data_IF_727499681303
#
_entry.id   IF_727499681303
#
_cell.length_a   1.000
_cell.length_b   1.000
_cell.length_c   1.000
_cell.angle_alpha   90.00
_cell.angle_beta   90.00
_cell.angle_gamma   90.00
#
_symmetry.space_group_name_H-M   'P 1'
#
loop_
_entity.id
_entity.type
_entity.pdbx_description
1 polymer ?
#
# COMPACT_ATOMS: atom_id res chain seq x y z
N UNK A 1 -23.26 -0.29 5.33
CA UNK A 1 -22.55 0.54 6.40
C UNK A 1 -21.25 1.55 5.61
N UNK A 2 -20.80 2.88 5.28
CA UNK A 2 -20.55 3.24 4.97
C UNK A 2 -19.01 3.76 5.79
N UNK A 3 -17.81 3.13 4.63
CA UNK A 3 -16.45 3.45 5.73
C UNK A 3 -15.54 3.82 4.90
N UNK A 4 -14.44 5.06 4.92
CA UNK A 4 -13.81 5.57 4.39
C UNK A 4 -12.69 5.31 5.23
N UNK A 5 -11.65 4.49 4.30
CA UNK A 5 -9.90 5.04 5.22
C UNK A 5 -9.03 5.50 4.35
N UNK A 6 -8.70 6.28 4.54
CA UNK A 6 -7.71 7.19 4.11
C UNK A 6 -5.94 6.75 4.66
N UNK A 7 -5.01 6.32 3.97
CA UNK A 7 -4.00 6.16 4.21
C UNK A 7 -2.76 7.81 4.26
N UNK A 8 -2.78 8.17 5.44
CA UNK A 8 -2.32 9.59 5.80
C UNK A 8 -0.90 9.38 5.66
N UNK A 9 -0.08 10.09 4.79
CA UNK A 9 1.52 10.57 4.64
C UNK A 9 1.76 11.03 5.83
N UNK A 10 1.11 11.15 7.02
CA UNK A 10 2.08 11.75 7.83
C UNK A 10 3.40 11.31 9.02
N UNK A 11 2.80 9.88 8.66
CA UNK A 11 4.11 9.28 9.10
C UNK A 11 5.12 8.40 8.26
N UNK A 12 4.95 8.51 6.77
CA UNK A 12 5.90 8.30 6.04
C UNK A 12 6.31 9.88 5.92
N UNK A 13 5.85 10.91 5.69
CA UNK A 13 6.72 12.07 5.83
C UNK A 13 7.74 12.39 6.80
N UNK A 14 7.54 11.91 8.09
CA UNK A 14 8.44 11.71 9.18
C UNK A 14 9.64 11.13 9.19
N UNK A 15 9.28 9.88 8.42
CA UNK A 15 10.46 9.09 8.39
C UNK A 15 11.28 9.14 7.05
N UNK A 16 10.51 9.89 5.96
CA UNK A 16 11.22 10.10 4.96
C UNK A 16 12.17 11.47 5.26
N UNK A 17 11.45 12.59 6.14
CA UNK A 17 12.61 13.35 6.83
C UNK A 17 13.66 12.99 7.55
N UNK A 18 13.16 11.98 8.35
CA UNK A 18 14.43 11.56 9.23
C UNK A 18 15.36 10.70 8.14
N UNK A 19 15.02 9.84 6.94
CA UNK A 19 16.17 9.43 6.12
C UNK A 19 16.70 10.68 5.48
N UNK A 20 16.62 11.25 4.94
CA UNK A 20 16.58 12.37 4.05
C UNK A 20 17.92 13.26 4.91
N UNK A 21 17.59 13.35 6.38
CA UNK A 21 18.37 14.28 7.27
C UNK A 21 19.90 13.28 7.36
N UNK A 22 19.19 12.00 8.06
CA UNK A 22 20.15 11.01 8.05
C UNK A 22 21.14 10.73 6.88
N UNK A 23 20.95 10.85 5.81
CA UNK A 23 21.70 10.43 4.52
C UNK A 23 22.50 11.89 4.45
N UNK A 24 21.88 13.52 4.33
CA UNK A 24 22.77 14.56 4.59
C UNK A 24 23.46 14.79 5.25
N UNK A 25 23.38 13.83 7.02
CA UNK A 25 24.85 13.94 7.44
C UNK A 25 25.51 13.18 7.52
N UNK A 26 25.46 11.86 6.47
CA UNK A 26 26.61 10.79 6.21
C UNK A 26 27.06 11.91 5.35
N UNK A 27 26.08 12.61 3.96
CA UNK A 27 27.15 13.46 2.85
C UNK A 27 28.01 14.30 3.19
N UNK A 28 27.75 15.26 4.84
CA UNK A 28 28.27 15.81 5.11
C UNK A 28 30.04 15.30 6.00
N UNK A 29 29.55 14.33 6.67
CA UNK A 29 30.24 13.76 7.70
C UNK A 29 31.42 13.19 7.20
N UNK A 30 31.16 12.52 5.46
CA UNK A 30 32.31 11.77 4.21
C UNK A 30 32.42 13.01 3.62
N UNK A 31 32.16 14.04 3.27
CA UNK A 31 32.94 15.73 2.59
C UNK A 31 34.07 15.99 3.94
N UNK A 32 33.68 15.08 4.80
CA UNK A 32 34.74 16.55 5.85
C UNK A 32 35.92 15.27 5.69
N UNK A 33 35.96 13.92 5.26
CA UNK A 33 37.33 12.92 5.63
C UNK A 33 37.90 12.32 4.48
N UNK A 34 37.28 12.70 3.12
CA UNK A 34 37.95 11.97 1.86
C UNK A 34 37.88 13.21 0.59
N UNK A 35 38.86 13.09 -0.03
CA UNK A 35 38.67 14.06 -1.01
C UNK A 35 37.88 13.67 -2.07
N UNK A 36 38.11 14.03 -3.12
CA UNK A 36 37.53 14.41 -4.37
C UNK A 36 36.25 13.16 -5.43
N UNK A 37 36.51 11.77 -4.49
CA UNK A 37 36.09 10.72 -4.67
C UNK A 37 34.47 10.45 -4.52
N UNK A 38 34.08 11.57 -3.42
CA UNK A 38 32.93 11.42 -3.36
C UNK A 38 31.75 12.12 -3.77
N UNK A 39 32.13 13.21 -4.97
CA UNK A 39 31.30 13.33 -5.80
C UNK A 39 30.61 12.15 -6.75
N UNK A 40 30.45 10.97 -6.36
CA UNK A 40 29.79 10.10 -7.09
C UNK A 40 28.54 9.62 -5.81
N UNK A 41 28.21 10.08 -4.52
CA UNK A 41 27.39 10.03 -3.40
C UNK A 41 26.15 11.00 -3.83
N UNK A 42 26.44 11.95 -4.48
CA UNK A 42 25.56 13.05 -4.70
C UNK A 42 24.43 12.43 -5.89
N UNK A 43 24.62 12.25 -7.04
CA UNK A 43 23.52 11.67 -7.52
C UNK A 43 23.07 10.15 -6.93
N UNK A 44 23.86 9.51 -6.04
CA UNK A 44 22.97 8.19 -5.08
C UNK A 44 21.57 8.92 -4.58
N UNK A 45 22.45 10.47 -3.22
CA UNK A 45 21.36 10.87 -2.44
C UNK A 45 20.31 11.55 -3.43
N UNK A 46 20.62 12.43 -4.50
CA UNK A 46 19.66 12.97 -5.25
C UNK A 46 18.76 11.88 -5.81
N UNK A 47 18.71 10.31 -5.94
CA UNK A 47 18.08 9.39 -6.60
C UNK A 47 17.49 8.97 -5.33
N UNK A 48 17.93 8.69 -4.27
CA UNK A 48 17.29 8.56 -2.86
C UNK A 48 15.77 9.45 -2.93
N UNK A 49 16.51 10.57 -2.96
CA UNK A 49 15.51 11.90 -2.88
C UNK A 49 14.26 12.07 -3.35
N UNK A 50 15.06 11.75 -4.65
CA UNK A 50 13.70 11.49 -6.03
C UNK A 50 13.09 10.34 -5.96
N UNK A 51 13.57 8.96 -5.39
CA UNK A 51 12.37 8.07 -5.50
C UNK A 51 11.75 8.27 -4.09
N UNK A 52 11.40 9.18 -3.23
CA UNK A 52 10.55 9.78 -2.26
C UNK A 52 9.14 9.53 -2.79
N UNK A 53 8.75 10.67 -3.73
CA UNK A 53 7.26 10.92 -3.85
C UNK A 53 7.01 9.45 -4.64
N UNK A 54 7.86 8.63 -5.36
CA UNK A 54 7.81 7.01 -5.82
C UNK A 54 7.02 6.51 -4.30
N UNK A 55 7.45 6.46 -3.98
CA UNK A 55 7.18 5.56 -2.06
C UNK A 55 6.03 6.15 -2.01
N UNK A 56 5.47 7.20 -1.87
CA UNK A 56 4.76 7.76 -1.06
C UNK A 56 3.37 8.44 -1.66
N UNK A 57 3.06 6.75 -2.18
CA UNK A 57 1.64 6.87 -3.02
C UNK A 57 0.40 6.95 -2.00
N UNK A 58 -0.21 7.70 -1.61
CA UNK A 58 -1.38 7.74 -0.94
C UNK A 58 -2.53 6.93 -1.16
N UNK A 59 -3.25 5.85 -1.01
CA UNK A 59 -4.37 4.74 -0.79
C UNK A 59 -5.56 5.63 -0.24
N UNK A 60 -6.59 5.42 -0.90
CA UNK A 60 -7.78 5.58 0.01
C UNK A 60 -8.67 4.49 -0.21
N UNK A 61 -9.45 4.06 0.83
CA UNK A 61 -9.69 2.25 1.09
C UNK A 61 -11.13 2.90 0.87
N UNK A 62 -12.74 2.83 0.47
CA UNK A 62 -13.97 3.24 0.49
C UNK A 62 -14.98 1.53 0.81
N UNK A 63 -15.43 1.93 1.64
CA UNK A 63 -16.35 0.34 1.71
C UNK A 63 -17.63 0.49 2.02
N UNK A 64 -18.54 0.69 1.37
CA UNK A 64 -19.81 0.98 1.23
C UNK A 64 -20.87 -0.23 1.87
N UNK A 65 -20.45 -1.27 1.95
CA UNK A 65 -20.98 -2.61 2.37
C UNK A 65 -21.45 -3.64 1.28
N UNK A 66 -21.40 -2.78 0.23
CA UNK A 66 -21.72 -3.86 -1.25
C UNK A 66 -20.15 -3.92 -1.92
N UNK A 67 -19.25 -2.93 -1.63
CA UNK A 67 -18.21 -2.13 -3.23
C UNK A 67 -17.01 -2.22 -2.03
N UNK A 68 -16.07 -2.29 -2.21
CA UNK A 68 -14.86 -2.19 -2.10
C UNK A 68 -13.45 -1.63 -3.19
N UNK A 69 -13.61 -0.01 -3.06
CA UNK A 69 -13.07 0.69 -3.98
C UNK A 69 -12.07 0.71 -3.66
N UNK A 70 -11.00 0.96 -4.46
CA UNK A 70 -9.15 1.27 -4.01
C UNK A 70 -8.64 1.91 -4.84
N UNK A 71 -8.43 3.39 -4.33
CA UNK A 71 -8.25 4.39 -4.59
C UNK A 71 -6.56 5.02 -4.79
N UNK A 72 -5.87 5.67 -5.71
CA UNK A 72 -4.28 5.67 -5.79
C UNK A 72 -4.63 7.24 -5.66
N UNK A 73 -4.10 8.38 -5.25
CA UNK A 73 -3.74 9.64 -5.12
C UNK A 73 -3.88 10.50 -3.89
N UNK A 74 -3.76 11.80 -4.12
CA UNK A 74 -3.80 12.82 -2.78
C UNK A 74 -4.86 13.71 -3.01
N UNK A 75 -5.72 13.76 -4.28
CA UNK A 75 -6.70 14.75 -4.86
C UNK A 75 -8.24 14.34 -3.85
N UNK A 76 -9.22 15.02 -4.20
CA UNK A 76 -10.24 14.92 -3.60
C UNK A 76 -10.52 13.98 -4.69
N UNK A 77 -10.70 13.36 -6.08
CA UNK A 77 -11.27 12.57 -6.48
C UNK A 77 -10.02 11.28 -7.17
N UNK A 78 -9.00 11.14 -6.11
CA UNK A 78 -8.03 10.06 -6.80
C UNK A 78 -8.73 9.69 -7.50
N UNK A 79 -7.72 8.47 -8.74
CA UNK A 79 -8.10 7.92 -9.34
C UNK A 79 -8.36 6.41 -9.03
N UNK A 80 -9.08 5.70 -9.47
CA UNK A 80 -9.86 4.37 -9.19
C UNK A 80 -8.80 3.21 -9.13
N UNK A 81 -8.05 2.64 -8.79
CA UNK A 81 -6.93 1.43 -9.49
C UNK A 81 -8.07 -0.21 -9.18
N UNK A 82 -9.14 -0.15 -8.28
CA UNK A 82 -10.06 -1.38 -8.46
C UNK A 82 -11.18 -1.14 -7.79
N UNK A 83 -12.36 -2.21 -8.41
CA UNK A 83 -13.78 -1.90 -7.35
C UNK A 83 -13.87 -3.38 -7.34
N UNK A 84 -13.91 -3.62 -6.35
CA UNK A 84 -14.64 -4.94 -6.06
C UNK A 84 -15.28 -5.38 -5.53
N UNK A 85 -16.65 -5.59 -5.85
CA UNK A 85 -18.16 -6.14 -5.11
C UNK A 85 -17.64 -7.13 -3.98
N UNK A 86 -18.80 -7.03 -3.43
CA UNK A 86 -18.72 -8.25 -1.76
C UNK A 86 -18.83 -9.20 -2.35
N UNK A 87 -20.16 -9.75 -3.58
CA UNK A 87 -19.89 -10.74 -3.55
C UNK A 87 -19.04 -11.64 -4.48
N UNK A 88 -18.49 -10.93 -4.85
CA UNK A 88 -17.10 -11.44 -5.37
C UNK A 88 -15.64 -11.89 -5.39
N UNK A 89 -15.76 -11.87 -3.89
CA UNK A 89 -14.81 -11.66 -2.43
C UNK A 89 -14.78 -13.52 -2.45
N UNK A 90 -13.84 -14.08 -2.77
CA UNK A 90 -13.38 -15.48 -2.64
C UNK A 90 -12.90 -15.99 -1.25
N UNK A 91 -11.98 -14.74 -0.78
CA UNK A 91 -10.80 -15.20 0.45
C UNK A 91 -10.33 -13.39 1.34
N UNK A 92 -10.34 -13.58 2.02
CA UNK A 92 -9.65 -12.51 2.91
C UNK A 92 -8.85 -13.06 4.09
N UNK A 93 -7.46 -12.35 4.34
CA UNK A 93 -6.72 -13.16 5.21
C UNK A 93 -5.40 -12.19 5.31
N UNK A 94 -4.66 -12.51 6.80
CA UNK A 94 -3.32 -12.03 6.74
C UNK A 94 -2.35 -12.32 5.42
N UNK A 95 -1.70 -11.05 4.80
CA UNK A 95 -0.41 -11.45 4.29
C UNK A 95 0.52 -11.32 4.93
N UNK A 96 0.30 -12.69 4.50
CA UNK A 96 2.82 -13.21 4.37
C UNK A 96 3.42 -13.57 3.05
N UNK A 97 4.73 -13.01 2.94
CA UNK A 97 5.30 -12.44 1.80
C UNK A 97 5.51 -14.23 1.74
N UNK A 98 5.90 -14.62 0.70
CA UNK A 98 5.57 -16.04 -0.04
C UNK A 98 4.84 -16.94 0.36
N UNK A 99 3.42 -16.44 0.91
CA UNK A 99 2.19 -17.68 0.72
C UNK A 99 1.46 -17.65 -0.21
N UNK A 100 1.52 -16.50 -1.09
CA UNK A 100 0.58 -16.10 -2.14
C UNK A 100 1.54 -16.57 -3.72
N UNK A 101 1.11 -17.69 -4.17
CA UNK A 101 2.25 -17.86 -5.41
C UNK A 101 1.42 -17.32 -6.32
N UNK A 102 2.78 -15.82 -7.42
CA UNK A 102 1.92 -15.31 -7.91
C UNK A 102 1.12 -15.97 -9.23
N UNK A 103 0.85 -17.67 -9.23
CA UNK A 103 0.53 -18.66 -10.30
C UNK A 103 -1.11 -18.68 -9.84
N UNK A 104 -1.46 -17.84 -8.82
CA UNK A 104 -2.85 -18.43 -8.85
C UNK A 104 -4.17 -17.32 -9.16
N UNK A 105 -3.26 -15.91 -9.45
CA UNK A 105 -3.94 -15.02 -9.79
C UNK A 105 -3.78 -13.95 -11.11
N UNK A 106 -4.69 -13.84 -11.69
CA UNK A 106 -4.26 -13.59 -13.45
C UNK A 106 -3.66 -11.96 -12.91
N UNK A 107 -4.24 -11.39 -12.19
CA UNK A 107 -4.23 -10.10 -11.54
C UNK A 107 -3.62 -9.36 -10.26
N UNK A 108 -2.63 -9.01 -9.59
CA UNK A 108 -2.06 -8.78 -8.43
C UNK A 108 -2.27 -7.15 -8.56
N UNK A 109 -2.80 -6.45 -7.43
CA UNK A 109 -2.99 -5.11 -7.24
C UNK A 109 -2.46 -4.97 -5.49
N UNK A 110 -1.23 -3.71 -5.53
CA UNK A 110 -0.58 -3.70 -4.54
C UNK A 110 -0.71 -2.29 -3.94
N UNK A 111 -1.83 -2.26 -3.03
CA UNK A 111 -2.46 -1.04 -2.15
C UNK A 111 -1.82 -0.84 -0.88
N UNK A 112 -0.83 -0.48 -0.66
CA UNK A 112 -0.31 -0.49 0.96
C UNK A 112 1.57 0.14 0.58
N UNK A 113 1.10 1.34 2.16
CA UNK A 113 2.63 1.99 1.57
C UNK A 113 3.52 1.08 2.29
N UNK A 114 4.69 0.94 1.46
CA UNK A 114 5.90 0.41 1.92
C UNK A 114 6.29 0.56 3.12
N UNK A 115 6.50 0.92 4.46
CA UNK A 115 6.72 1.60 5.41
C UNK A 115 5.39 1.23 6.39
N UNK A 116 4.24 0.72 5.83
CA UNK A 116 3.16 1.32 7.16
C UNK A 116 3.49 0.22 7.85
N UNK A 117 3.14 0.50 9.18
CA UNK A 117 3.30 -0.55 10.19
C UNK A 117 2.16 -1.53 10.39
N UNK A 118 1.60 -1.18 10.07
CA UNK A 118 -0.19 -2.12 9.74
C UNK A 118 0.22 -3.46 9.40
N UNK A 119 -0.39 -4.83 9.90
CA UNK A 119 -0.39 -5.82 9.19
C UNK A 119 -1.14 -5.59 7.56
N UNK A 120 -0.37 -6.31 6.83
CA UNK A 120 -0.66 -6.28 5.20
C UNK A 120 -1.94 -7.28 5.08
N UNK A 121 -2.85 -7.20 4.57
CA UNK A 121 -3.66 -8.30 4.00
C UNK A 121 -4.19 -8.39 2.67
N UNK A 122 -4.49 -9.60 2.48
CA UNK A 122 -4.62 -9.83 1.14
C UNK A 122 -6.21 -10.17 0.87
N UNK A 123 -6.85 -10.12 -0.17
CA UNK A 123 -8.43 -10.15 -1.11
C UNK A 123 -7.74 -10.82 -2.15
N UNK A 124 -8.66 -12.13 -2.11
CA UNK A 124 -8.90 -13.05 -3.64
C UNK A 124 -10.35 -12.23 -3.96
N UNK A 125 -10.29 -12.00 -5.22
CA UNK A 125 -12.57 -11.82 -5.42
C UNK A 125 -11.87 -12.28 -7.28
N UNK A 126 -13.21 -12.22 -7.88
CA UNK A 126 -13.20 -12.90 -9.30
C UNK A 126 -13.02 -11.62 -10.03
N UNK A 127 -12.87 -11.76 -11.34
CA UNK A 127 -12.32 -10.65 -11.85
C UNK A 127 -13.69 -10.93 -12.61
N UNK A 128 -14.64 -9.84 -13.67
CA UNK A 128 -15.68 -9.70 -14.28
C UNK A 128 -15.12 -10.57 -15.46
N UNK A 129 -14.01 -10.69 -16.19
CA UNK A 129 -13.81 -11.23 -17.63
C UNK A 129 -13.32 -12.70 -17.13
N UNK A 130 -13.51 -13.62 -16.05
CA UNK A 130 -12.92 -14.67 -15.52
C UNK A 130 -11.75 -14.54 -14.84
N UNK A 131 -11.07 -15.93 -14.27
CA UNK A 131 -9.82 -15.73 -13.22
C UNK A 131 -9.86 -15.00 -11.65
N UNK A 132 -8.95 -14.65 -11.51
CA UNK A 132 -8.63 -14.81 -9.64
C UNK A 132 -7.92 -13.04 -9.66
N UNK A 133 -8.42 -11.92 -9.09
CA UNK A 133 -7.52 -11.25 -9.08
C UNK A 133 -6.91 -11.09 -7.08
N UNK A 134 -5.96 -10.88 -6.91
CA UNK A 134 -5.50 -10.60 -5.52
C UNK A 134 -5.75 -9.12 -5.62
N UNK A 135 -6.20 -8.40 -4.01
CA UNK A 135 -5.80 -7.30 -3.72
C UNK A 135 -4.67 -7.47 -2.66
N UNK A 136 -3.74 -6.65 -2.51
CA UNK A 136 -2.92 -6.24 -1.14
C UNK A 136 -3.05 -5.00 -0.48
N UNK A 137 -3.35 -4.88 0.45
CA UNK A 137 -3.30 -3.69 1.49
C UNK A 137 -3.36 -3.50 2.56
N UNK A 138 -3.37 -2.19 3.31
CA UNK A 138 -3.58 -2.36 4.79
C UNK A 138 -4.45 -1.83 5.32
N UNK A 139 -5.40 -2.40 5.57
CA UNK A 139 -6.55 -2.13 6.29
C UNK A 139 -6.36 -1.72 7.69
N UNK A 140 -7.49 -0.40 8.69
CA UNK A 140 -7.28 -0.95 9.67
C UNK A 140 -8.67 -1.63 10.65
N UNK A 141 -8.34 -1.49 11.60
CA UNK A 141 -8.71 -2.17 12.34
C UNK A 141 -10.56 -2.54 11.93
N UNK A 142 -11.20 -1.27 12.20
CA UNK A 142 -12.67 -1.51 11.65
C UNK A 142 -13.08 -1.36 10.73
N UNK A 143 -12.12 -1.06 9.13
CA UNK A 143 -12.21 -1.74 7.92
C UNK A 143 -12.26 -3.66 8.10
N UNK A 144 -11.06 -4.04 8.82
CA UNK A 144 -11.13 -5.54 9.18
C UNK A 144 -12.08 -6.14 9.09
N UNK A 145 -12.65 -5.69 10.56
CA UNK A 145 -14.00 -6.08 11.04
C UNK A 145 -15.56 -5.77 10.77
N UNK A 146 -15.45 -4.90 9.73
CA UNK A 146 -16.08 -4.84 8.70
C UNK A 146 -16.26 -5.99 7.67
N UNK A 147 -15.21 -6.34 6.70
CA UNK A 147 -15.02 -6.92 6.09
C UNK A 147 -15.02 -8.37 6.66
N UNK A 148 -14.63 -8.78 7.63
CA UNK A 148 -14.85 -10.55 7.99
C UNK A 148 -15.91 -10.59 8.61
N UNK A 149 -17.05 -9.65 9.32
CA UNK A 149 -18.24 -10.12 9.38
C UNK A 149 -19.22 -9.92 8.51
N UNK A 150 -18.75 -9.59 7.46
CA UNK A 150 -20.09 -9.72 5.97
C UNK A 150 -19.68 -11.12 5.05
N UNK A 151 -17.88 -11.87 5.10
CA UNK A 151 -17.70 -12.89 5.01
C UNK A 151 -18.62 -13.98 5.98
N UNK A 152 -18.53 -13.68 7.15
CA UNK A 152 -19.27 -14.74 7.95
C UNK A 152 -20.83 -15.46 7.45
N UNK A 153 -21.27 -13.69 6.76
CA UNK A 153 -22.94 -14.09 6.49
C UNK A 153 -23.05 -14.94 5.21
N UNK A 154 -22.34 -14.93 4.67
CA UNK A 154 -21.99 -15.54 3.41
C UNK A 154 -21.85 -17.18 3.50
N UNK A 155 -21.19 -17.79 4.82
CA UNK A 155 -20.47 -18.81 4.93
C UNK A 155 -21.74 -19.61 5.72
N UNK A 156 -22.61 -19.03 5.49
CA UNK A 156 -24.24 -19.57 6.72
C UNK A 156 -24.96 -20.03 6.05
N UNK A 157 -24.99 -19.28 4.72
CA UNK A 157 -26.27 -19.71 3.64
C UNK A 157 -26.06 -20.52 3.17
#
# INVERSE_FOLDING_TARGET
MYRKQRLYRKYALVRYGALCACCALLLLAFARTMGYHQMMLLPFCLAVVLAVPYFSAVYTYEYDGNRLIVSQGSGENPPVLEIIDTEDILAYGVYLPGQLSARQASRTVRAYLFLDPRSKCYLLYRLPGGGTGILIFSPDREMREALIREQWIFQVS
#
